data_IF_878556210172
#
_entry.id   IF_878556210172
#
_cell.length_a   1.000
_cell.length_b   1.000
_cell.length_c   1.000
_cell.angle_alpha   90.00
_cell.angle_beta   90.00
_cell.angle_gamma   90.00
#
_symmetry.space_group_name_H-M   'P 1'
#
loop_
_entity.id
_entity.type
_entity.pdbx_description
1 polymer ?
#
# COMPACT_ATOMS: atom_id res chain seq x y z
N UNK A 1 -7.37 6.58 -14.64
CA UNK A 1 -7.22 7.06 -15.66
C UNK A 1 -8.25 6.49 -17.03
N UNK A 2 -8.14 4.93 -17.24
CA UNK A 2 -8.93 4.24 -18.35
C UNK A 2 -10.44 4.57 -18.02
N UNK A 3 -10.82 4.77 -16.93
CA UNK A 3 -12.21 4.78 -17.28
C UNK A 3 -12.65 6.47 -17.59
N UNK A 4 -11.71 7.65 -17.64
CA UNK A 4 -12.04 8.71 -18.26
C UNK A 4 -12.04 8.99 -19.14
N UNK A 5 -10.90 7.90 -20.07
CA UNK A 5 -10.75 8.03 -21.49
C UNK A 5 -11.69 7.35 -22.20
N UNK A 6 -12.37 6.12 -21.44
CA UNK A 6 -13.61 5.85 -21.72
C UNK A 6 -14.91 6.82 -21.62
N UNK A 7 -15.26 7.66 -21.24
CA UNK A 7 -15.89 9.00 -20.84
C UNK A 7 -15.48 10.02 -21.98
N UNK A 8 -14.29 9.37 -23.39
CA UNK A 8 -13.75 11.05 -23.95
C UNK A 8 -13.06 12.08 -23.26
N UNK A 9 -12.76 11.77 -21.85
CA UNK A 9 -12.31 12.73 -21.07
C UNK A 9 -10.56 12.72 -20.69
N UNK A 10 -10.02 13.39 -21.52
CA UNK A 10 -8.40 13.08 -21.29
C UNK A 10 -7.92 14.04 -20.95
N UNK A 11 -8.33 15.58 -20.90
CA UNK A 11 -7.65 16.42 -20.12
C UNK A 11 -8.29 16.50 -18.87
N UNK A 12 -9.12 15.62 -18.26
CA UNK A 12 -8.80 15.79 -16.12
C UNK A 12 -7.78 15.06 -15.81
N UNK A 13 -7.42 13.90 -16.21
CA UNK A 13 -6.46 12.83 -15.96
C UNK A 13 -5.12 13.58 -16.24
N UNK A 14 -4.96 14.29 -17.15
CA UNK A 14 -3.57 14.85 -17.57
C UNK A 14 -3.40 16.31 -16.51
N UNK A 15 -4.33 16.81 -16.59
CA UNK A 15 -4.52 18.53 -15.48
C UNK A 15 -4.09 17.97 -13.91
N UNK A 16 -4.76 17.11 -13.75
CA UNK A 16 -4.52 15.93 -12.41
C UNK A 16 -3.12 15.61 -12.31
N UNK A 17 -2.96 15.09 -13.19
CA UNK A 17 -0.97 14.42 -13.58
C UNK A 17 -0.04 15.93 -13.03
N UNK A 18 -0.24 16.93 -13.69
CA UNK A 18 0.81 18.22 -14.27
C UNK A 18 0.41 18.70 -12.20
N UNK A 19 -1.26 18.74 -12.37
CA UNK A 19 -0.61 19.31 -10.16
C UNK A 19 -0.16 18.28 -9.95
N UNK A 20 -0.83 16.90 -9.77
CA UNK A 20 0.41 16.00 -8.76
C UNK A 20 1.98 16.11 -8.83
N UNK A 21 2.04 16.07 -10.13
CA UNK A 21 3.98 16.19 -10.45
C UNK A 21 4.44 17.49 -9.57
N UNK A 22 3.67 18.64 -9.36
CA UNK A 22 4.04 19.61 -8.79
C UNK A 22 4.32 19.25 -7.36
N UNK A 23 2.71 18.82 -7.27
CA UNK A 23 3.16 18.32 -5.65
C UNK A 23 4.07 17.50 -5.14
N UNK A 24 4.58 16.93 -5.88
CA UNK A 24 5.52 15.97 -5.80
C UNK A 24 6.46 16.60 -6.14
N UNK A 25 7.12 17.61 -6.57
CA UNK A 25 8.43 18.03 -6.48
C UNK A 25 8.41 19.20 -5.51
N UNK A 26 7.39 19.94 -5.09
CA UNK A 26 7.43 20.68 -3.47
C UNK A 26 7.08 19.51 -2.64
N UNK A 27 6.86 18.63 -2.13
CA UNK A 27 6.96 17.65 -1.26
C UNK A 27 8.83 16.98 -1.21
N UNK A 28 9.24 16.46 -2.52
CA UNK A 28 10.34 16.31 -2.43
C UNK A 28 11.62 16.99 -1.95
N UNK A 29 11.14 18.20 -2.24
CA UNK A 29 12.17 19.26 -2.18
C UNK A 29 11.92 19.83 -0.77
N UNK A 30 10.48 19.70 0.22
CA UNK A 30 10.39 19.98 1.55
C UNK A 30 10.61 18.69 2.51
N UNK A 31 10.44 17.69 1.94
CA UNK A 31 10.78 16.24 3.01
C UNK A 31 12.28 15.94 2.73
N UNK A 32 12.94 16.33 1.84
CA UNK A 32 14.18 16.17 1.99
C UNK A 32 15.19 17.04 2.77
N UNK A 33 14.48 17.99 2.71
CA UNK A 33 14.99 19.17 4.23
C UNK A 33 14.77 18.50 5.38
N UNK A 34 15.74 17.51 6.02
CA UNK A 34 16.16 16.88 7.15
C UNK A 34 15.11 17.31 8.26
N UNK A 35 14.95 18.63 8.75
CA UNK A 35 13.93 19.31 9.66
C UNK A 35 12.73 18.59 9.83
N UNK A 36 12.20 18.22 8.53
CA UNK A 36 10.78 18.05 8.65
C UNK A 36 10.53 16.86 8.84
N UNK A 37 11.53 15.80 8.39
CA UNK A 37 11.49 14.02 9.20
C UNK A 37 11.87 13.88 10.27
N UNK A 38 13.58 14.60 10.49
CA UNK A 38 14.13 14.07 11.80
C UNK A 38 13.08 13.33 12.92
N UNK A 39 12.14 14.89 13.13
CA UNK A 39 11.22 14.54 14.52
C UNK A 39 10.27 13.17 14.58
N UNK A 40 9.94 13.06 13.69
CA UNK A 40 9.67 11.53 13.15
C UNK A 40 10.09 10.46 13.36
N UNK A 41 11.62 10.93 12.57
CA UNK A 41 12.64 9.23 13.03
C UNK A 41 12.53 9.07 14.41
N UNK A 42 12.51 10.44 15.72
CA UNK A 42 12.80 10.11 16.31
C UNK A 42 12.08 9.57 17.57
N UNK A 43 10.51 10.08 17.33
CA UNK A 43 9.44 8.93 17.74
C UNK A 43 9.45 7.77 17.35
N UNK A 44 9.89 7.55 16.28
CA UNK A 44 9.58 6.08 15.94
C UNK A 44 10.92 5.77 16.60
N UNK A 45 11.74 5.70 17.29
CA UNK A 45 13.08 5.22 17.87
C UNK A 45 14.37 4.69 16.44
N UNK A 46 13.55 5.18 15.01
CA UNK A 46 14.02 4.42 13.88
C UNK A 46 15.82 4.18 13.87
N UNK A 47 16.59 3.12 13.78
CA UNK A 47 18.09 3.41 13.81
C UNK A 47 18.71 4.15 12.91
N UNK A 48 19.53 5.07 12.89
CA UNK A 48 19.93 5.85 11.38
C UNK A 48 20.68 5.26 10.64
N UNK A 49 20.22 4.46 10.42
CA UNK A 49 20.85 3.20 9.25
C UNK A 49 20.57 3.85 7.84
N UNK A 50 19.87 4.60 7.55
CA UNK A 50 18.92 5.09 6.19
C UNK A 50 19.56 6.92 5.90
N UNK A 51 19.58 7.29 4.84
CA UNK A 51 19.61 8.54 4.40
C UNK A 51 18.36 9.09 4.31
N UNK A 52 18.14 10.03 5.85
CA UNK A 52 16.46 10.46 5.20
C UNK A 52 16.23 11.22 4.63
N UNK A 53 17.30 11.88 3.49
CA UNK A 53 16.87 12.44 2.48
C UNK A 53 15.96 11.16 1.55
N UNK A 54 17.01 9.88 1.28
CA UNK A 54 15.96 9.31 0.23
C UNK A 54 15.05 8.76 0.89
N UNK A 55 14.54 8.78 2.29
CA UNK A 55 13.47 8.21 2.75
C UNK A 55 12.32 9.62 2.20
N UNK A 56 12.68 10.58 2.13
CA UNK A 56 11.73 11.71 2.10
C UNK A 56 11.12 11.31 0.51
N UNK A 57 12.07 11.46 0.13
CA UNK A 57 11.96 11.72 -1.48
C UNK A 57 10.73 10.38 -1.58
N UNK A 58 10.91 8.79 -1.03
CA UNK A 58 9.76 7.69 -1.40
C UNK A 58 8.65 8.30 -1.26
N UNK A 59 8.67 9.02 0.45
CA UNK A 59 7.00 9.30 0.94
C UNK A 59 6.79 10.45 -0.18
N UNK A 60 7.11 11.74 -0.36
CA UNK A 60 7.11 12.34 -1.25
C UNK A 60 5.83 11.53 -2.11
N UNK A 61 6.99 10.84 -3.25
CA UNK A 61 6.42 10.08 -4.34
C UNK A 61 5.09 9.29 -3.88
N UNK A 62 5.13 8.97 -2.73
CA UNK A 62 3.81 7.81 -2.53
C UNK A 62 2.45 8.32 -1.81
N UNK A 63 2.67 9.61 -1.74
CA UNK A 63 2.09 11.03 -0.66
C UNK A 63 1.24 11.27 -2.23
N UNK A 64 2.38 11.94 -3.30
CA UNK A 64 1.90 12.16 -4.63
C UNK A 64 0.49 11.65 -5.30
N UNK A 65 1.45 9.90 -5.35
CA UNK A 65 0.61 9.00 -6.41
C UNK A 65 -0.86 8.83 -5.54
N UNK A 66 -1.32 8.83 -4.22
CA UNK A 66 -2.25 8.59 -3.05
C UNK A 66 -3.30 9.47 -3.45
N UNK A 67 -2.25 11.86 -3.53
CA UNK A 67 -2.99 12.26 -3.78
C UNK A 67 -3.82 12.26 -5.32
N UNK A 68 -3.19 11.77 -6.61
CA UNK A 68 -3.78 11.41 -7.75
C UNK A 68 -4.40 10.44 -7.76
N UNK A 69 -4.32 9.61 -7.06
CA UNK A 69 -5.45 8.73 -7.08
C UNK A 69 -6.77 9.63 -6.18
N UNK A 70 -6.56 9.80 -5.36
CA UNK A 70 -8.00 10.49 -4.60
C UNK A 70 -8.59 11.60 -5.12
N UNK A 71 -8.17 12.24 -6.28
CA UNK A 71 -8.44 13.60 -7.00
C UNK A 71 -9.20 12.52 -7.94
N UNK A 72 -8.72 11.92 -8.79
CA UNK A 72 -8.63 11.22 -9.93
C UNK A 72 -10.35 10.26 -9.45
N UNK A 73 -10.45 9.67 -8.11
CA UNK A 73 -11.25 8.93 -7.54
C UNK A 73 -12.63 10.36 -7.47
N UNK A 74 -12.46 11.04 -7.00
CA UNK A 74 -13.49 12.28 -6.83
C UNK A 74 -13.92 12.73 -7.91
N UNK A 75 -13.28 12.94 -8.72
CA UNK A 75 -13.57 13.73 -10.09
C UNK A 75 -14.44 12.45 -10.57
N UNK A 76 -13.92 11.04 -10.49
CA UNK A 76 -15.07 10.14 -11.37
C UNK A 76 -16.36 10.28 -10.81
N UNK A 77 -16.31 10.52 -9.05
CA UNK A 77 -17.71 10.07 -8.55
C UNK A 77 -18.68 11.67 -9.54
N UNK A 78 -18.32 12.54 -9.14
CA UNK A 78 -18.65 13.87 -9.38
C UNK A 78 -19.65 13.68 -11.44
N UNK A 79 -18.95 12.58 -12.07
CA UNK A 79 -19.47 12.88 -13.63
C UNK A 79 -19.98 11.56 -13.39
N UNK A 80 -19.87 10.17 -12.79
CA UNK A 80 -20.34 9.44 -12.80
C UNK A 80 -21.86 8.76 -11.35
N UNK A 81 -21.93 9.64 -10.75
CA UNK A 81 -22.89 9.60 -9.69
C UNK A 81 -22.07 9.11 -8.63
N UNK A 82 -23.55 8.79 -7.61
CA UNK A 82 -22.99 8.02 -6.18
C UNK A 82 -22.49 6.66 -6.24
N UNK A 83 -21.80 6.33 -6.17
CA UNK A 83 -21.41 4.61 -5.69
C UNK A 83 -21.69 4.08 -5.19
N UNK A 84 -22.08 3.08 -5.31
CA UNK A 84 -22.58 1.59 -4.66
C UNK A 84 -22.12 2.09 -3.15
N UNK A 85 -23.09 1.97 -2.15
CA UNK A 85 -22.76 1.92 -0.91
C UNK A 85 -22.25 0.84 -0.03
N UNK A 86 -22.03 -0.53 -1.44
CA UNK A 86 -21.40 -1.67 -0.93
C UNK A 86 -19.37 -1.43 -0.77
N UNK A 87 -19.23 -0.55 -1.97
CA UNK A 87 -17.97 -0.21 -2.18
C UNK A 87 -17.15 -0.09 -0.48
N UNK A 88 -17.37 1.00 -0.16
CA UNK A 88 -16.94 1.52 0.91
C UNK A 88 -16.89 0.38 1.85
N UNK A 89 -17.89 -0.48 2.11
CA UNK A 89 -17.89 -1.56 2.91
C UNK A 89 -16.72 -2.90 2.07
N UNK A 90 -16.59 -2.64 1.50
CA UNK A 90 -15.58 -4.17 0.65
C UNK A 90 -14.13 -3.29 1.23
N UNK A 91 -14.02 -2.25 1.12
CA UNK A 91 -12.52 -1.45 0.96
C UNK A 91 -12.52 -1.20 2.62
N UNK A 92 -13.34 -1.19 3.76
CA UNK A 92 -12.72 -1.54 4.73
C UNK A 92 -11.99 -3.13 5.26
N UNK A 93 -12.93 -3.86 4.70
CA UNK A 93 -13.00 -5.26 4.99
C UNK A 93 -11.27 -5.39 4.34
N UNK A 94 -11.01 -4.67 3.71
CA UNK A 94 -9.99 -4.90 2.87
C UNK A 94 -8.12 -4.47 3.20
N UNK A 95 -8.74 -3.45 4.26
CA UNK A 95 -7.92 -2.76 5.09
C UNK A 95 -7.90 -3.40 6.41
N UNK A 96 -8.87 -4.13 6.78
CA UNK A 96 -8.94 -4.31 7.92
C UNK A 96 -7.72 -5.95 7.86
N UNK A 97 -7.90 -6.74 6.58
CA UNK A 97 -7.08 -7.83 6.37
C UNK A 97 -5.98 -8.06 6.03
N UNK A 98 -5.65 -6.55 5.68
CA UNK A 98 -4.06 -6.48 5.45
C UNK A 98 -3.68 -5.95 6.59
N UNK A 99 -4.02 -5.16 7.40
CA UNK A 99 -3.85 -4.62 8.89
C UNK A 99 -3.76 -6.21 10.16
N UNK A 100 -4.46 -7.09 9.50
CA UNK A 100 -4.38 -8.23 10.15
C UNK A 100 -3.17 -9.37 9.67
N UNK A 101 -2.84 -9.63 8.84
CA UNK A 101 -1.81 -9.84 8.15
C UNK A 101 -0.19 -9.59 7.84
N UNK A 102 -0.28 -8.06 8.48
CA UNK A 102 0.51 -7.20 8.50
C UNK A 102 0.94 -7.82 10.03
N UNK A 103 0.21 -7.66 10.99
CA UNK A 103 0.24 -8.18 12.18
C UNK A 103 1.12 -9.38 12.49
N UNK A 104 0.59 -10.59 11.90
CA UNK A 104 0.77 -11.71 12.16
C UNK A 104 2.33 -12.15 11.26
N UNK A 105 2.15 -11.67 9.96
CA UNK A 105 3.55 -11.52 9.17
C UNK A 105 4.74 -10.90 9.97
N UNK A 106 4.88 -9.71 10.72
CA UNK A 106 5.39 -9.24 11.87
C UNK A 106 6.28 -9.88 12.92
N UNK A 107 4.69 -10.85 13.48
CA UNK A 107 5.04 -11.39 14.31
C UNK A 107 6.09 -13.05 13.98
N UNK A 108 5.53 -13.33 13.16
CA UNK A 108 6.17 -14.50 12.28
C UNK A 108 7.66 -14.16 12.00
N UNK A 109 7.62 -13.26 11.78
CA UNK A 109 9.64 -12.81 11.19
C UNK A 109 10.01 -13.04 12.63
N UNK A 110 9.71 -12.58 14.18
CA UNK A 110 10.32 -13.01 15.38
C UNK A 110 10.63 -13.75 15.59
N UNK A 111 10.05 -15.06 15.36
CA UNK A 111 10.18 -16.32 15.70
C UNK A 111 11.12 -17.24 14.38
N UNK A 112 10.45 -16.82 13.02
CA UNK A 112 11.64 -17.06 12.15
C UNK A 112 13.15 -16.28 12.15
N UNK A 113 13.07 -15.24 12.58
CA UNK A 113 14.44 -14.39 13.39
C UNK A 113 15.59 -15.53 14.36
N UNK A 114 14.63 -16.10 15.01
CA UNK A 114 15.08 -16.93 16.58
C UNK A 114 15.91 -18.17 15.39
N UNK A 115 15.35 -19.32 14.77
CA UNK A 115 15.42 -20.17 13.84
C UNK A 115 16.43 -20.07 12.63
N UNK A 116 16.53 -19.05 12.24
CA UNK A 116 17.18 -18.96 10.67
C UNK A 116 18.55 -17.86 10.98
N UNK A 117 19.80 -18.03 10.40
CA UNK A 117 20.75 -17.12 10.62
C UNK A 117 20.65 -15.95 9.65
N UNK A 118 20.23 -14.52 9.71
CA UNK A 118 20.04 -13.33 9.23
C UNK A 118 21.35 -12.80 9.05
N UNK A 119 22.34 -13.33 9.14
CA UNK A 119 23.51 -12.82 8.89
C UNK A 119 24.04 -13.16 6.76
N UNK A 120 23.33 -14.54 6.60
CA UNK A 120 23.06 -14.58 5.33
C UNK A 120 22.41 -14.29 4.47
N UNK A 121 22.52 -13.83 3.21
CA UNK A 121 21.51 -13.70 1.97
C UNK A 121 20.85 -14.71 2.06
N UNK A 122 20.97 -15.81 2.02
CA UNK A 122 20.37 -16.72 1.98
C UNK A 122 19.22 -16.99 2.94
N UNK A 123 19.35 -16.65 4.18
CA UNK A 123 19.04 -16.75 5.06
C UNK A 123 17.78 -15.70 5.49
N UNK A 124 18.12 -14.46 4.89
CA UNK A 124 16.83 -13.65 3.95
C UNK A 124 16.21 -13.74 3.27
N UNK A 125 16.45 -14.24 2.37
CA UNK A 125 15.87 -14.89 1.48
C UNK A 125 15.08 -15.73 2.29
N UNK A 126 15.10 -16.55 2.61
CA UNK A 126 14.19 -17.62 3.36
C UNK A 126 13.23 -17.30 3.70
N UNK A 127 13.90 -16.50 5.23
CA UNK A 127 12.61 -15.44 6.29
C UNK A 127 11.52 -15.01 5.18
N UNK A 128 12.32 -14.17 4.24
CA UNK A 128 10.83 -13.36 3.44
C UNK A 128 10.06 -14.46 2.42
N UNK A 129 10.29 -15.35 2.15
CA UNK A 129 9.91 -16.69 1.51
C UNK A 129 8.25 -16.86 2.55
N UNK A 130 9.15 -17.45 3.79
CA UNK A 130 8.58 -17.93 4.26
C UNK A 130 7.20 -16.97 5.68
N UNK A 131 8.13 -15.94 5.62
CA UNK A 131 6.93 -14.86 6.16
C UNK A 131 6.17 -14.15 4.85
N UNK A 132 6.49 -14.00 3.54
CA UNK A 132 5.56 -13.76 2.57
C UNK A 132 4.38 -14.78 2.88
N UNK A 133 4.90 -16.22 2.49
CA UNK A 133 3.96 -17.21 2.25
C UNK A 133 2.87 -17.20 3.25
N UNK A 134 3.17 -17.08 4.61
CA UNK A 134 2.51 -16.70 5.42
C UNK A 134 1.28 -15.60 5.49
N UNK A 135 2.14 -14.38 5.26
CA UNK A 135 1.35 -13.62 4.74
C UNK A 135 -0.11 -13.87 3.55
N UNK A 136 0.33 -14.34 2.82
CA UNK A 136 -0.82 -14.62 1.73
C UNK A 136 -1.87 -15.92 2.28
N UNK A 137 -1.28 -16.65 2.98
CA UNK A 137 -2.08 -17.91 3.67
C UNK A 137 -3.39 -16.87 4.68
N UNK A 138 -3.09 -16.09 5.33
CA UNK A 138 -3.33 -15.09 6.38
C UNK A 138 -4.61 -14.42 5.59
N UNK A 139 -3.71 -13.77 4.87
CA UNK A 139 -4.63 -12.55 4.09
C UNK A 139 -6.27 -13.74 3.86
N UNK A 140 -5.71 -14.62 3.14
CA UNK A 140 -7.03 -15.76 2.58
C UNK A 140 -7.82 -15.90 3.52
N UNK A 141 -7.08 -16.90 4.43
CA UNK A 141 -8.03 -16.80 5.60
C UNK A 141 -9.06 -15.48 6.08
N UNK A 142 -8.37 -14.29 6.29
CA UNK A 142 -9.01 -13.39 6.65
C UNK A 142 -10.17 -13.00 6.46
N UNK A 143 -10.07 -12.77 4.89
CA UNK A 143 -10.57 -12.57 3.75
C UNK A 143 -11.98 -13.44 3.17
N UNK A 144 -11.85 -14.59 3.26
CA UNK A 144 -12.66 -15.54 3.62
C UNK A 144 -13.40 -15.71 4.86
N UNK A 145 -13.45 -15.49 6.28
CA UNK A 145 -13.81 -15.04 7.35
C UNK A 145 -14.53 -13.96 7.08
N UNK A 146 -14.12 -12.72 6.58
CA UNK A 146 -15.19 -11.35 5.99
C UNK A 146 -15.93 -11.97 4.76
N UNK A 147 -16.07 -12.94 4.27
CA UNK A 147 -17.49 -13.16 2.98
C UNK A 147 -16.86 -12.37 1.67
N UNK A 148 -15.52 -11.95 1.82
CA UNK A 148 -15.49 -11.18 0.40
C UNK A 148 -15.86 -12.11 -0.91
N UNK A 149 -16.70 -12.09 -1.48
CA UNK A 149 -17.23 -12.70 -2.83
C UNK A 149 -15.66 -12.94 -3.78
N UNK A 150 -14.45 -12.04 -3.40
CA UNK A 150 -14.01 -12.06 -5.02
C UNK A 150 -13.10 -12.78 -4.24
N UNK A 151 -12.49 -12.54 -3.09
CA UNK A 151 -12.06 -13.61 -2.14
C UNK A 151 -12.12 -14.92 -2.14
N UNK A 152 -13.38 -15.50 -2.38
CA UNK A 152 -14.01 -16.78 -2.34
C UNK A 152 -13.83 -17.29 -3.74
N UNK A 153 -13.84 -16.37 -4.97
CA UNK A 153 -13.70 -16.72 -6.27
C UNK A 153 -12.30 -17.30 -6.94
N UNK A 154 -10.96 -17.00 -5.80
CA UNK A 154 -9.69 -16.98 -6.19
C UNK A 154 -9.66 -18.36 -5.40
N UNK A 155 -10.53 -18.11 -4.38
CA UNK A 155 -9.96 -19.50 -3.72
C UNK A 155 -10.51 -20.80 -4.80
N UNK A 156 -11.85 -20.83 -4.47
CA UNK A 156 -12.57 -21.68 -5.56
C UNK A 156 -11.31 -21.95 -6.77
N UNK A 157 -11.05 -20.94 -7.69
CA UNK A 157 -10.15 -21.53 -9.12
C UNK A 157 -9.02 -21.90 -8.66
N UNK A 158 -8.27 -21.66 -7.20
CA UNK A 158 -6.92 -22.10 -6.83
C UNK A 158 -7.17 -23.77 -6.62
N UNK A 159 -8.90 -23.85 -6.02
CA UNK A 159 -9.02 -25.77 -5.17
C UNK A 159 -9.33 -26.18 -6.90
N UNK A 160 -9.72 -25.95 -8.18
CA UNK A 160 -10.19 -26.70 -9.03
C UNK A 160 -8.58 -26.76 -10.16
N UNK A 161 -7.94 -26.50 -9.46
CA UNK A 161 -6.43 -27.11 -9.96
C UNK A 161 -5.60 -28.15 -8.99
#
# INVERSE_FOLDING_TARGET
ARSFYALSDTLTPFKLALWTVLTNALGSFLLTRQVVIQPFFEILKVKNSFDARIIGLAIAFSLSSILYMVLLFFKLKAKTGPLETKLSSVVWKFLLASMIMGVVVQGGKFVLGSVINLNTGVGVAMQTFIAGGLGVVVYLVVTRLMHLKEAQRIIEKIKIF
#
